data_IF_630158709887
#
_entry.id   IF_630158709887
#
_cell.length_a   1.000
_cell.length_b   1.000
_cell.length_c   1.000
_cell.angle_alpha   90.00
_cell.angle_beta   90.00
_cell.angle_gamma   90.00
#
_symmetry.space_group_name_H-M   'P 1'
#
loop_
_entity.id
_entity.type
_entity.pdbx_description
1 polymer ?
#
# COMPACT_ATOMS: atom_id res chain seq x y z
N UNK A 1 0.07 -18.54 -14.77
CA UNK A 1 -0.64 -19.20 -15.27
C UNK A 1 -1.02 -20.33 -14.15
N UNK A 2 -2.42 -20.44 -13.97
CA UNK A 2 -3.01 -21.33 -13.38
C UNK A 2 -2.91 -22.97 -14.10
N UNK A 3 -1.95 -24.01 -13.20
CA UNK A 3 -2.25 -25.56 -13.71
C UNK A 3 -2.83 -25.80 -14.54
N UNK A 4 -4.39 -25.50 -14.40
CA UNK A 4 -5.80 -25.62 -15.17
C UNK A 4 -5.41 -25.07 -16.14
N UNK A 5 -4.83 -23.99 -16.62
CA UNK A 5 -4.80 -23.66 -18.32
C UNK A 5 -3.46 -23.68 -18.88
N UNK A 6 -2.54 -24.35 -18.23
CA UNK A 6 -1.38 -25.05 -18.95
C UNK A 6 -1.74 -25.90 -19.50
N UNK A 7 -2.67 -27.21 -18.72
CA UNK A 7 -2.63 -28.33 -18.79
C UNK A 7 -3.95 -28.24 -20.05
N UNK A 8 -5.05 -27.19 -19.86
CA UNK A 8 -5.34 -26.70 -21.43
C UNK A 8 -4.96 -26.57 -22.41
N UNK A 9 -3.72 -25.75 -22.46
CA UNK A 9 -3.11 -25.57 -23.11
C UNK A 9 -2.31 -26.70 -24.35
N UNK A 10 -1.79 -27.34 -23.23
CA UNK A 10 -0.90 -28.93 -23.46
C UNK A 10 -2.20 -29.63 -24.53
N UNK A 11 -3.05 -29.83 -23.58
CA UNK A 11 -3.99 -30.86 -24.38
C UNK A 11 -4.35 -30.14 -25.80
N UNK A 12 -4.69 -28.77 -26.05
CA UNK A 12 -4.74 -28.38 -27.34
C UNK A 12 -3.91 -28.77 -28.34
N UNK A 13 -2.73 -28.46 -27.97
CA UNK A 13 -1.88 -28.46 -28.21
C UNK A 13 -1.22 -30.14 -29.14
N UNK A 14 -1.41 -30.80 -28.44
CA UNK A 14 -1.21 -32.58 -28.76
C UNK A 14 -2.24 -32.83 -29.52
N UNK A 15 -3.45 -32.58 -28.85
CA UNK A 15 -4.46 -32.58 -30.30
C UNK A 15 -4.48 -32.22 -31.87
N UNK A 16 -3.92 -31.04 -31.80
CA UNK A 16 -3.33 -30.48 -33.05
C UNK A 16 -2.80 -30.94 -33.50
N UNK A 17 -1.36 -31.24 -32.99
CA UNK A 17 -0.30 -32.39 -33.66
C UNK A 17 0.22 -33.58 -33.88
N UNK A 18 -1.25 -34.22 -33.18
CA UNK A 18 -1.66 -35.65 -33.74
C UNK A 18 -0.70 -36.52 -32.96
N UNK A 19 0.19 -36.19 -31.58
CA UNK A 19 0.96 -37.45 -31.07
C UNK A 19 0.30 -37.71 -30.02
N UNK A 20 -1.08 -37.96 -30.09
CA UNK A 20 -1.26 -38.78 -28.82
C UNK A 20 -1.71 -40.10 -29.41
N UNK A 21 -1.73 -40.97 -28.32
CA UNK A 21 -1.25 -42.80 -29.05
C UNK A 21 -2.86 -43.31 -28.14
N UNK A 22 -3.45 -44.36 -27.80
CA UNK A 22 -4.52 -44.82 -27.24
C UNK A 22 -4.48 -44.70 -25.98
N UNK A 23 -3.47 -44.69 -25.15
CA UNK A 23 -3.53 -44.41 -23.61
C UNK A 23 -3.71 -43.40 -23.13
N UNK A 24 -3.12 -42.08 -24.11
CA UNK A 24 -3.12 -40.26 -24.24
C UNK A 24 -4.65 -39.60 -24.39
N UNK A 25 -5.47 -40.68 -25.16
CA UNK A 25 -6.88 -40.07 -25.67
C UNK A 25 -7.29 -39.41 -24.61
N UNK A 26 -7.77 -40.18 -23.47
CA UNK A 26 -8.84 -39.73 -22.71
C UNK A 26 -7.95 -38.25 -22.07
N UNK A 27 -6.79 -37.96 -21.51
CA UNK A 27 -6.30 -37.09 -20.81
C UNK A 27 -5.52 -36.23 -22.20
N UNK A 28 -5.93 -36.35 -23.37
CA UNK A 28 -4.42 -35.68 -24.03
C UNK A 28 -3.56 -34.94 -23.71
N UNK A 29 -2.69 -35.51 -22.80
CA UNK A 29 -1.21 -35.06 -21.91
C UNK A 29 -0.80 -36.75 -22.39
N UNK A 30 0.91 -36.42 -22.63
CA UNK A 30 1.81 -37.32 -22.93
C UNK A 30 2.34 -37.56 -21.68
N UNK A 31 3.41 -38.61 -21.78
CA UNK A 31 4.22 -38.77 -20.61
C UNK A 31 5.65 -37.81 -20.73
N UNK A 32 5.33 -37.01 -21.72
CA UNK A 32 6.67 -36.01 -21.94
C UNK A 32 6.15 -34.49 -21.52
N UNK A 33 5.00 -34.30 -21.39
CA UNK A 33 4.42 -33.36 -20.99
C UNK A 33 4.95 -32.82 -19.42
N UNK A 34 5.41 -31.12 -19.43
CA UNK A 34 5.85 -30.73 -18.27
C UNK A 34 4.99 -29.57 -17.90
N UNK A 35 4.34 -29.33 -17.04
CA UNK A 35 4.13 -28.29 -16.40
C UNK A 35 4.92 -26.96 -15.39
N UNK A 36 5.13 -25.78 -15.63
CA UNK A 36 5.75 -24.74 -15.11
C UNK A 36 5.07 -25.02 -13.50
N UNK A 37 6.04 -24.96 -12.51
CA UNK A 37 5.54 -24.40 -11.29
C UNK A 37 4.80 -23.41 -10.84
N UNK A 38 3.57 -23.50 -10.61
CA UNK A 38 3.37 -21.83 -10.03
C UNK A 38 3.26 -21.71 -8.37
N UNK A 39 3.98 -20.47 -8.01
CA UNK A 39 4.18 -20.11 -6.44
C UNK A 39 3.08 -19.08 -6.66
N UNK A 40 2.62 -18.86 -5.29
CA UNK A 40 1.44 -18.01 -4.94
C UNK A 40 2.37 -17.37 -3.98
N UNK A 41 2.42 -16.41 -4.17
CA UNK A 41 3.03 -14.68 -4.01
C UNK A 41 2.22 -13.53 -3.27
N UNK A 42 1.65 -13.60 -1.76
CA UNK A 42 0.98 -12.03 -1.48
C UNK A 42 1.76 -10.99 -0.85
N UNK A 43 1.62 -9.78 -1.52
CA UNK A 43 2.59 -9.12 -1.07
C UNK A 43 1.66 -8.48 -0.35
N UNK A 44 1.83 -8.16 1.07
CA UNK A 44 0.98 -7.92 2.59
C UNK A 44 1.75 -6.32 2.93
N UNK A 45 1.15 -5.35 2.48
CA UNK A 45 1.36 -4.16 3.19
C UNK A 45 0.68 -3.43 4.35
N UNK A 46 -0.25 -4.45 5.08
CA UNK A 46 -0.95 -3.82 6.13
C UNK A 46 0.25 -3.16 7.35
N UNK A 47 -0.87 -2.32 8.27
CA UNK A 47 -0.14 -1.65 9.42
C UNK A 47 0.67 -3.01 10.53
N UNK A 48 -0.37 -3.67 10.57
CA UNK A 48 -0.27 -5.16 11.63
C UNK A 48 0.63 -6.14 11.07
N UNK A 49 1.05 -6.81 11.70
CA UNK A 49 1.70 -8.07 11.15
C UNK A 49 0.88 -9.12 10.63
N UNK A 50 1.37 -9.66 9.63
CA UNK A 50 0.66 -11.09 8.95
C UNK A 50 0.37 -12.21 10.11
N UNK A 51 -0.80 -12.32 10.82
CA UNK A 51 -0.83 -13.04 11.45
C UNK A 51 -1.81 -14.35 11.12
N UNK A 52 -2.50 -14.14 10.25
CA UNK A 52 -3.15 -15.57 9.45
C UNK A 52 -2.19 -16.67 8.88
N UNK A 53 -3.05 -18.11 8.36
CA UNK A 53 -2.50 -18.61 8.32
C UNK A 53 -2.07 -18.81 6.98
N UNK A 54 -1.02 -19.32 6.50
CA UNK A 54 -0.18 -19.42 5.60
C UNK A 54 -0.63 -20.80 4.42
N UNK A 55 -0.65 -21.60 4.77
CA UNK A 55 -1.73 -22.47 4.04
C UNK A 55 -2.94 -22.72 4.37
N UNK A 56 -4.06 -23.52 3.20
CA UNK A 56 -5.17 -23.81 3.22
C UNK A 56 -5.09 -24.89 4.33
N UNK A 57 -4.57 -26.07 4.36
CA UNK A 57 -4.57 -26.75 5.30
C UNK A 57 -4.73 -26.35 6.63
N UNK A 58 -4.21 -25.66 6.95
CA UNK A 58 -4.63 -25.04 8.29
C UNK A 58 -5.89 -24.15 8.80
N UNK A 59 -6.78 -24.30 8.12
CA UNK A 59 -8.30 -23.49 7.54
C UNK A 59 -8.99 -25.01 7.31
N UNK A 60 -8.77 -25.83 6.75
CA UNK A 60 -9.81 -26.94 6.64
C UNK A 60 -9.73 -26.99 7.66
N UNK A 61 -11.41 -28.09 7.65
CA UNK A 61 -12.00 -28.66 9.04
C UNK A 61 -11.52 -30.01 8.84
N UNK A 62 -10.32 -30.22 9.13
CA UNK A 62 -9.53 -31.39 9.45
C UNK A 62 -9.20 -31.90 10.65
N UNK A 63 -9.32 -31.03 12.10
CA UNK A 63 -8.87 -31.87 13.48
C UNK A 63 -9.30 -32.74 13.62
N UNK A 64 -10.99 -32.96 13.28
CA UNK A 64 -11.22 -34.45 14.08
C UNK A 64 -11.01 -35.52 13.07
N UNK A 65 -10.09 -35.31 12.12
CA UNK A 65 -9.90 -36.75 10.71
C UNK A 65 -8.78 -37.26 11.22
N UNK A 66 -8.83 -39.34 11.52
CA UNK A 66 -7.96 -39.50 11.59
C UNK A 66 -6.49 -39.00 10.98
N UNK A 67 -5.12 -39.49 11.45
CA UNK A 67 -4.33 -38.98 11.08
C UNK A 67 -4.13 -39.68 9.37
N UNK A 68 -4.24 -40.79 9.26
CA UNK A 68 -4.28 -41.55 8.00
C UNK A 68 -5.00 -41.28 6.57
N UNK A 69 -5.54 -40.62 7.00
CA UNK A 69 -7.09 -39.30 6.23
C UNK A 69 -6.03 -38.41 5.64
N UNK A 70 -5.87 -37.55 6.99
CA UNK A 70 -5.19 -36.19 7.10
C UNK A 70 -4.13 -36.82 5.63
N UNK A 71 -3.25 -37.43 5.85
CA UNK A 71 -1.74 -37.60 4.59
C UNK A 71 -2.35 -37.54 3.17
N UNK A 72 -3.75 -37.83 3.00
CA UNK A 72 -4.46 -37.42 1.73
C UNK A 72 -5.17 -36.22 1.71
N UNK A 73 -4.98 -35.17 2.15
CA UNK A 73 -5.19 -33.76 2.24
C UNK A 73 -3.83 -32.97 1.84
N UNK A 74 -3.94 -32.22 0.51
CA UNK A 74 -3.10 -31.37 0.03
C UNK A 74 -2.84 -30.48 1.09
N UNK A 75 -1.02 -29.91 0.84
CA UNK A 75 -1.34 -28.38 1.14
C UNK A 75 -0.75 -27.43 0.21
N UNK A 76 -1.56 -26.24 0.40
CA UNK A 76 -1.57 -25.25 -0.31
C UNK A 76 -0.78 -23.96 0.26
N UNK A 77 0.26 -24.08 0.27
CA UNK A 77 1.08 -22.93 1.04
C UNK A 77 1.28 -21.70 0.30
N UNK A 78 1.33 -20.61 0.76
CA UNK A 78 1.10 -19.16 -0.22
C UNK A 78 2.60 -18.62 0.82
N UNK A 79 3.15 -18.10 0.21
CA UNK A 79 4.42 -17.12 0.73
C UNK A 79 3.67 -15.51 0.39
N UNK A 80 3.92 -15.63 1.55
CA UNK A 80 3.48 -13.84 2.32
C UNK A 80 4.94 -13.01 2.10
N UNK A 81 4.80 -12.04 1.90
CA UNK A 81 6.15 -11.02 2.26
C UNK A 81 5.33 -9.44 2.10
N UNK A 82 5.36 -9.59 3.60
CA UNK A 82 5.10 -8.20 4.63
C UNK A 82 6.31 -7.04 4.01
N UNK A 83 5.48 -6.71 3.25
CA UNK A 83 6.31 -5.21 2.65
C UNK A 83 7.19 -4.48 4.29
N UNK A 84 6.11 -4.03 5.12
CA UNK A 84 6.30 -2.97 5.89
C UNK A 84 7.40 -3.28 6.55
N UNK A 85 8.00 -4.92 7.06
CA UNK A 85 8.62 -5.54 7.81
C UNK A 85 9.82 -6.32 6.86
N UNK A 86 9.59 -6.21 5.69
CA UNK A 86 10.70 -6.52 4.40
C UNK A 86 11.84 -5.61 4.58
N UNK A 87 13.33 -6.12 5.28
CA UNK A 87 14.69 -5.16 4.98
C UNK A 87 15.33 -5.24 4.32
N UNK A 88 15.54 -6.64 3.38
CA UNK A 88 16.24 -6.91 2.21
C UNK A 88 16.04 -5.99 0.73
N UNK A 89 15.64 -4.47 0.63
CA UNK A 89 14.92 -4.37 -0.45
C UNK A 89 16.03 -3.64 -1.51
N UNK A 90 17.29 -3.89 -1.47
CA UNK A 90 18.37 -3.68 -2.27
C UNK A 90 18.31 -4.99 -2.87
N UNK A 91 18.01 -6.49 -3.06
CA UNK A 91 17.80 -7.11 -3.53
C UNK A 91 16.96 -7.03 -5.28
N UNK A 92 15.93 -5.99 -4.97
CA UNK A 92 15.66 -5.50 -6.17
C UNK A 92 16.08 -4.50 -6.95
N UNK A 93 16.16 -4.88 -8.62
CA UNK A 93 16.85 -4.02 -9.34
C UNK A 93 15.75 -2.92 -10.47
N UNK A 94 14.66 -3.06 -9.68
CA UNK A 94 13.75 -2.21 -10.27
C UNK A 94 13.02 -0.57 -9.09
N UNK A 95 12.22 -0.23 -9.98
CA UNK A 95 11.58 0.92 -8.72
C UNK A 95 10.93 0.39 -7.52
N UNK A 96 10.57 -1.37 -7.70
CA UNK A 96 10.08 -2.10 -6.24
C UNK A 96 10.51 -2.01 -5.17
N UNK A 97 11.92 -1.82 -5.27
CA UNK A 97 12.87 -1.06 -4.27
C UNK A 97 12.69 0.27 -3.43
N UNK A 98 12.43 1.07 -4.91
CA UNK A 98 11.88 2.62 -3.79
C UNK A 98 10.63 2.52 -3.48
N UNK A 99 9.58 1.87 -3.96
CA UNK A 99 8.20 1.45 -3.43
C UNK A 99 8.01 0.68 -2.36
N UNK A 100 8.88 -0.31 -2.11
CA UNK A 100 8.48 -1.10 -0.98
C UNK A 100 9.62 -0.38 0.69
N UNK A 101 10.32 0.26 0.15
CA UNK A 101 11.42 0.89 0.88
C UNK A 101 10.53 2.63 1.61
N UNK A 102 9.82 3.03 0.91
CA UNK A 102 9.18 3.96 0.82
C UNK A 102 7.36 3.24 2.04
N UNK A 103 7.00 2.47 1.38
CA UNK A 103 5.93 2.04 1.98
C UNK A 103 6.55 1.52 3.65
N UNK A 104 7.77 0.58 4.11
CA UNK A 104 8.58 0.32 4.92
C UNK A 104 8.29 1.50 6.03
N UNK A 105 8.67 2.79 5.31
CA UNK A 105 8.42 3.91 6.48
C UNK A 105 7.33 5.13 6.44
N UNK A 106 6.24 4.48 5.79
CA UNK A 106 5.47 5.39 5.48
C UNK A 106 4.94 5.52 6.62
N UNK A 107 5.09 4.92 7.91
CA UNK A 107 4.10 5.55 8.70
C UNK A 107 5.17 6.35 10.12
N UNK A 108 6.21 6.76 9.27
CA UNK A 108 7.27 7.86 10.39
C UNK A 108 7.75 8.41 9.24
N UNK A 109 7.31 9.81 9.57
CA UNK A 109 7.72 10.89 8.87
C UNK A 109 9.09 11.54 8.66
N UNK A 110 9.41 11.40 9.62
CA UNK A 110 11.15 11.52 9.52
C UNK A 110 12.45 10.29 8.90
N UNK A 111 11.59 9.31 9.02
CA UNK A 111 11.97 8.30 8.19
C UNK A 111 12.10 8.58 6.69
N UNK A 112 10.38 8.62 6.15
CA UNK A 112 10.47 8.71 5.08
C UNK A 112 11.10 9.97 4.04
N UNK A 113 11.12 11.25 4.99
CA UNK A 113 12.14 12.33 4.11
C UNK A 113 13.73 12.11 4.33
N UNK A 114 14.39 11.41 5.18
CA UNK A 114 15.35 10.53 5.09
C UNK A 114 15.53 10.01 3.56
N UNK A 115 14.69 8.89 3.78
CA UNK A 115 14.54 7.93 2.56
C UNK A 115 14.72 8.69 1.47
N UNK A 116 13.80 9.30 0.93
CA UNK A 116 13.55 10.39 0.00
C UNK A 116 15.09 11.40 -0.38
N UNK A 117 15.33 11.23 0.47
CA UNK A 117 16.85 12.40 0.50
C UNK A 117 17.91 11.67 0.17
N UNK A 118 18.24 10.42 0.79
CA UNK A 118 19.11 9.36 0.28
C UNK A 118 18.81 9.06 -1.15
N UNK A 119 17.43 8.44 -1.51
CA UNK A 119 17.49 8.43 -2.80
C UNK A 119 16.72 9.21 -3.70
N UNK A 120 17.23 10.35 -4.04
CA UNK A 120 16.63 11.49 -4.54
C UNK A 120 16.74 11.39 -5.68
N UNK A 121 17.95 11.02 -6.70
CA UNK A 121 17.75 10.49 -7.79
C UNK A 121 17.04 9.57 -8.31
N UNK A 122 16.38 8.59 -7.93
CA UNK A 122 15.45 7.74 -8.00
C UNK A 122 14.21 7.99 -7.94
N UNK A 123 13.65 8.94 -6.63
CA UNK A 123 12.51 9.47 -6.57
C UNK A 123 12.33 10.86 -7.20
N UNK A 124 13.01 11.60 -7.62
CA UNK A 124 13.16 12.45 -8.92
C UNK A 124 12.30 12.29 -10.55
N UNK A 125 12.85 11.25 -10.44
CA UNK A 125 12.07 10.28 -11.98
C UNK A 125 11.83 9.09 -11.33
N UNK A 126 10.55 8.80 -10.55
CA UNK A 126 10.68 7.28 -10.63
C UNK A 126 9.26 7.01 -11.44
N UNK A 127 9.72 5.67 -12.08
CA UNK A 127 8.15 5.68 -13.34
C UNK A 127 6.69 5.71 -12.57
N UNK A 128 6.12 5.78 -13.54
CA UNK A 128 4.44 6.17 -13.02
C UNK A 128 4.05 4.99 -12.35
N UNK A 129 4.18 3.66 -13.02
CA UNK A 129 3.23 2.66 -12.25
C UNK A 129 3.76 2.99 -10.81
N UNK A 130 5.06 2.91 -10.45
CA UNK A 130 5.05 2.91 -9.12
C UNK A 130 4.72 4.26 -8.39
N UNK A 131 5.04 5.28 -8.61
CA UNK A 131 4.41 6.28 -8.31
C UNK A 131 2.62 5.89 -7.66
N UNK A 132 1.87 5.22 -9.02
CA UNK A 132 0.51 4.97 -8.31
C UNK A 132 0.47 4.00 -7.42
N UNK A 133 1.32 2.91 -7.51
CA UNK A 133 1.54 2.49 -6.87
C UNK A 133 1.81 2.82 -5.11
N UNK A 134 2.88 3.36 -4.97
CA UNK A 134 3.29 4.09 -3.65
C UNK A 134 1.36 5.19 -3.49
N UNK A 135 1.03 5.46 -3.82
CA UNK A 135 0.18 6.67 -3.97
C UNK A 135 -1.53 5.52 -3.44
N UNK A 136 -1.36 4.58 -4.32
CA UNK A 136 -2.65 3.80 -3.49
C UNK A 136 -2.14 2.47 -2.40
N UNK A 137 -1.17 2.23 -1.88
CA UNK A 137 -0.86 1.45 -0.98
C UNK A 137 -0.72 2.55 0.62
N UNK A 138 -0.39 3.47 0.22
CA UNK A 138 -0.33 4.77 1.85
C UNK A 138 -1.17 5.28 1.46
N UNK A 139 -2.76 4.93 0.53
CA UNK A 139 -3.83 6.00 0.85
C UNK A 139 -3.68 7.50 0.71
N UNK A 140 -2.54 8.13 -0.40
CA UNK A 140 -2.20 9.64 -0.21
C UNK A 140 -3.02 9.78 -1.52
N UNK A 141 -4.26 10.46 -1.38
CA UNK A 141 -5.34 10.68 -2.86
C UNK A 141 -4.51 11.92 -3.20
N UNK A 142 -3.64 12.68 -2.25
CA UNK A 142 -3.08 13.89 -2.96
C UNK A 142 -2.15 13.82 -3.60
N UNK A 143 -1.61 12.14 -3.59
CA UNK A 143 -0.55 12.23 -4.30
C UNK A 143 -0.68 12.05 -5.68
N UNK A 144 -2.27 11.57 -6.10
CA UNK A 144 -2.76 10.78 -7.24
C UNK A 144 -3.21 12.56 -7.68
N UNK A 145 -4.00 13.59 -6.89
CA UNK A 145 -4.48 14.93 -7.56
C UNK A 145 -3.27 15.67 -7.91
N UNK A 146 -1.83 16.18 -7.97
CA UNK A 146 -0.77 16.11 -8.30
C UNK A 146 -0.19 15.64 -9.07
N UNK A 147 -0.14 14.06 -9.71
CA UNK A 147 0.60 13.65 -10.33
C UNK A 147 0.94 14.28 -11.54
N UNK A 148 0.85 14.88 -12.95
CA UNK A 148 0.51 15.93 -13.89
C UNK A 148 1.25 16.76 -13.80
N UNK A 149 1.43 17.58 -12.37
CA UNK A 149 1.70 18.91 -12.11
C UNK A 149 3.24 18.14 -12.32
N UNK A 150 4.19 16.94 -11.59
CA UNK A 150 5.33 16.79 -11.48
C UNK A 150 5.67 16.04 -12.52
N UNK A 151 5.09 15.35 -13.84
CA UNK A 151 5.69 14.65 -14.75
C UNK A 151 6.57 15.21 -15.31
N UNK A 152 7.90 14.70 -15.48
CA UNK A 152 8.80 14.82 -16.07
C UNK A 152 8.97 14.71 -17.89
N UNK A 153 9.90 15.78 -18.86
CA UNK A 153 9.83 15.86 -19.75
C UNK A 153 10.31 14.69 -20.17
N UNK A 154 10.98 13.44 -19.40
CA UNK A 154 11.11 12.09 -19.42
C UNK A 154 10.00 11.16 -19.54
N UNK A 155 8.70 11.12 -18.84
CA UNK A 155 8.14 10.37 -18.62
C UNK A 155 7.62 10.15 -17.45
N UNK A 156 8.77 9.89 -16.56
CA UNK A 156 9.11 10.10 -14.82
C UNK A 156 7.88 10.68 -14.24
N UNK A 157 7.64 11.10 -12.93
CA UNK A 157 7.49 11.30 -11.91
C UNK A 157 8.43 12.13 -10.83
N UNK A 158 8.46 13.58 -10.20
CA UNK A 158 9.42 14.06 -9.72
C UNK A 158 8.34 13.84 -7.96
N UNK A 159 8.37 12.75 -7.30
CA UNK A 159 7.83 12.21 -6.11
C UNK A 159 8.50 13.28 -5.11
N UNK A 160 9.84 13.70 -4.82
CA UNK A 160 10.18 14.47 -4.07
C UNK A 160 9.79 15.64 -3.87
N UNK A 161 9.43 16.48 -5.28
CA UNK A 161 9.00 17.67 -4.82
C UNK A 161 7.41 17.47 -4.87
N UNK A 162 7.04 16.81 -5.44
CA UNK A 162 5.23 17.51 -5.30
C UNK A 162 5.17 16.53 -3.28
N UNK A 163 5.73 15.84 -2.83
CA UNK A 163 5.82 15.48 -1.43
C UNK A 163 5.97 17.17 -0.88
N UNK A 164 7.22 17.80 -1.15
CA UNK A 164 7.41 18.98 -0.72
C UNK A 164 6.50 19.99 -0.42
N UNK A 165 5.77 19.94 -2.13
CA UNK A 165 5.10 21.22 -2.06
C UNK A 165 3.73 20.81 -1.08
N UNK A 166 2.95 19.35 -1.20
CA UNK A 166 2.15 19.23 -0.25
C UNK A 166 1.93 19.35 1.12
N UNK A 167 3.45 19.14 1.69
CA UNK A 167 3.70 19.14 2.80
C UNK A 167 3.67 21.11 3.01
N UNK A 168 3.86 22.07 2.39
CA UNK A 168 3.75 23.33 2.27
C UNK A 168 2.54 23.81 1.98
N UNK A 169 1.76 23.24 1.05
CA UNK A 169 0.48 23.51 1.23
C UNK A 169 -0.52 23.24 2.25
N UNK A 170 -0.28 21.96 2.85
CA UNK A 170 -0.86 21.63 4.15
C UNK A 170 -0.58 22.50 5.27
N UNK A 171 0.56 22.55 5.41
CA UNK A 171 1.09 23.62 6.08
C UNK A 171 0.15 25.00 6.08
N UNK A 172 0.06 25.79 4.79
CA UNK A 172 -0.84 26.84 4.48
C UNK A 172 -2.16 26.93 5.01
N UNK A 173 -2.71 25.52 4.50
CA UNK A 173 -4.12 25.00 4.78
C UNK A 173 -4.52 25.24 6.32
N UNK A 174 -3.33 24.41 7.32
CA UNK A 174 -3.77 24.66 8.15
C UNK A 174 -3.70 25.38 9.32
N UNK A 175 -2.65 26.34 8.53
CA UNK A 175 -2.31 27.84 9.23
C UNK A 175 -3.79 28.75 9.18
N UNK A 176 -4.18 28.64 7.67
CA UNK A 176 -5.30 29.27 7.24
C UNK A 176 -6.89 28.78 8.06
N UNK A 177 -6.59 27.34 8.28
CA UNK A 177 -8.25 26.49 9.04
C UNK A 177 -7.74 27.32 10.19
N UNK A 178 -6.70 27.22 11.32
CA UNK A 178 -6.29 27.71 12.11
C UNK A 178 -7.04 29.36 12.37
N UNK A 179 -6.37 30.21 12.12
CA UNK A 179 -6.52 31.61 11.62
C UNK A 179 -8.45 31.37 11.59
N UNK A 180 -8.58 30.47 10.90
CA UNK A 180 -10.30 31.27 10.93
C UNK A 180 -11.17 30.47 11.70
N UNK A 181 -10.82 29.98 12.54
CA UNK A 181 -10.72 29.32 14.10
C UNK A 181 -10.81 30.33 15.12
N UNK A 182 -9.46 31.03 15.46
CA UNK A 182 -9.78 31.87 16.08
C UNK A 182 -10.56 32.84 16.03
N UNK A 183 -10.45 33.79 14.61
CA UNK A 183 -11.59 34.53 13.75
C UNK A 183 -12.76 34.14 14.45
N UNK A 184 -13.43 33.08 14.05
CA UNK A 184 -14.67 32.70 14.37
C UNK A 184 -15.24 32.78 16.15
N UNK A 185 -13.82 32.02 16.86
CA UNK A 185 -13.98 32.26 18.26
C UNK A 185 -14.06 34.08 18.88
N UNK A 186 -13.46 34.62 18.62
CA UNK A 186 -12.91 35.68 18.78
C UNK A 186 -14.39 36.73 18.58
N UNK A 187 -15.17 36.26 17.13
CA UNK A 187 -16.76 36.97 17.29
C UNK A 187 -17.68 36.31 17.58
N UNK A 188 -17.80 34.85 18.05
CA UNK A 188 -18.58 34.28 19.06
C UNK A 188 -18.36 35.18 20.54
N UNK A 189 -17.21 35.24 20.91
CA UNK A 189 -16.86 36.13 22.44
C UNK A 189 -17.35 37.29 22.58
N UNK A 190 -17.05 38.53 21.79
CA UNK A 190 -17.43 39.46 21.28
C UNK A 190 -18.97 39.34 21.57
N UNK A 191 -19.82 38.89 20.91
CA UNK A 191 -20.86 38.83 20.86
C UNK A 191 -21.81 38.38 22.37
N UNK A 192 -21.06 37.63 22.98
CA UNK A 192 -21.39 37.14 24.02
C UNK A 192 -20.87 38.19 25.43
N UNK A 193 -20.69 38.96 25.13
CA UNK A 193 -19.85 40.31 25.84
C UNK A 193 -18.52 39.82 26.64
N UNK A 194 -17.70 38.80 26.36
CA UNK A 194 -16.59 38.35 26.44
C UNK A 194 -15.09 39.37 26.39
N UNK A 195 -15.24 40.17 25.76
CA UNK A 195 -13.95 40.78 25.44
C UNK A 195 -12.95 40.99 25.79
N UNK A 196 -13.20 41.10 26.87
CA UNK A 196 -11.93 40.86 28.24
C UNK A 196 -11.34 40.18 28.46
N UNK A 197 -11.98 38.73 27.61
CA UNK A 197 -11.28 37.63 27.97
C UNK A 197 -10.49 36.89 26.65
N UNK A 198 -10.22 37.81 25.71
CA UNK A 198 -9.90 37.89 24.26
C UNK A 198 -8.12 37.53 24.53
N UNK A 199 -7.56 38.52 25.12
CA UNK A 199 -6.41 38.36 25.42
C UNK A 199 -5.41 37.22 25.92
N UNK A 200 -6.72 36.83 26.85
CA UNK A 200 -6.18 35.10 27.38
C UNK A 200 -6.15 34.15 26.51
N UNK A 201 -6.64 33.93 25.26
CA UNK A 201 -6.88 33.17 24.23
C UNK A 201 -5.25 33.27 23.34
N UNK A 202 -4.36 33.56 23.49
CA UNK A 202 -2.93 33.99 22.87
C UNK A 202 -1.87 33.11 24.49
N UNK A 203 -2.60 33.73 25.06
CA UNK A 203 -1.40 33.48 26.68
C UNK A 203 -2.04 32.23 27.52
N UNK A 204 -3.30 31.29 27.10
CA UNK A 204 -3.90 30.40 27.93
C UNK A 204 -4.34 29.28 27.24
N UNK A 205 -3.46 28.55 26.76
CA UNK A 205 -3.97 27.14 25.65
C UNK A 205 -5.42 26.30 26.05
N UNK A 206 -5.07 25.95 27.32
CA UNK A 206 -6.04 25.22 28.32
C UNK A 206 -7.77 26.43 28.04
N UNK A 207 -7.68 28.01 28.72
CA UNK A 207 -8.44 28.64 28.32
C UNK A 207 -9.34 28.58 26.83
N UNK A 208 -7.88 28.54 25.79
CA UNK A 208 -8.98 28.43 24.18
C UNK A 208 -9.13 27.50 23.84
N UNK A 209 -8.51 26.03 24.49
CA UNK A 209 -9.36 24.93 24.02
C UNK A 209 -10.54 24.98 25.02
N UNK A 210 -10.97 25.18 26.26
CA UNK A 210 -12.33 25.13 26.69
C UNK A 210 -13.21 26.35 26.15
N UNK A 211 -12.70 27.39 25.31
CA UNK A 211 -13.22 28.31 24.76
C UNK A 211 -14.03 27.46 23.08
N UNK A 212 -12.92 27.50 22.34
CA UNK A 212 -13.61 26.55 21.70
C UNK A 212 -14.87 25.07 22.19
N UNK A 213 -14.84 24.23 23.01
CA UNK A 213 -15.70 23.41 23.50
C UNK A 213 -16.79 24.05 23.61
N UNK A 214 -16.76 25.08 24.26
CA UNK A 214 -18.31 25.83 24.57
C UNK A 214 -18.96 26.91 23.55
N UNK A 215 -17.81 26.92 22.50
CA UNK A 215 -18.83 27.88 21.10
C UNK A 215 -19.16 26.65 20.45
N UNK A 216 -18.53 25.30 20.14
CA UNK A 216 -18.78 24.65 19.01
C UNK A 216 -18.03 24.52 18.17
N UNK A 217 -17.09 25.29 18.36
CA UNK A 217 -15.75 25.49 17.32
C UNK A 217 -14.96 24.80 17.11
N UNK A 218 -15.05 24.04 16.07
CA UNK A 218 -13.99 22.87 15.92
C UNK A 218 -12.08 23.84 14.71
#
# INVERSE_FOLDING_TARGET
LSYDRQMKKLQKQNREKGVLNKKDYISSLTDTDVLTPVVTIVIYYGEEPWNNSKDIYDILAHKDLPEEIKTFINHYPIHVLDVRRFTNEECFQTDVREVFGFIRRSLDKEAVKQYLKEREEQFTNIDEDAYDLIAAMTDTKQLQMVKDKYRSEEGGINMCKGLLDWVEESKIEGKSAGELTILKLITAMQLDGRTSDITRLSSEPEFLEGMKKHYHIQ
#
